data_IF_887073664499
#
_entry.id   IF_887073664499
#
_cell.length_a   1.000
_cell.length_b   1.000
_cell.length_c   1.000
_cell.angle_alpha   90.00
_cell.angle_beta   90.00
_cell.angle_gamma   90.00
#
_symmetry.space_group_name_H-M   'P 1'
#
loop_
_entity.id
_entity.type
_entity.pdbx_description
1 polymer ?
#
# COMPACT_ATOMS: atom_id res chain seq x y z
N UNK A 1 -0.10 -26.14 -10.31
CA UNK A 1 -0.77 -25.32 -10.19
C UNK A 1 -0.01 -24.12 -8.50
N UNK A 2 0.53 -25.34 -7.92
CA UNK A 2 0.88 -24.18 -5.85
C UNK A 2 2.19 -23.59 -6.44
N UNK A 3 2.83 -23.86 -7.08
CA UNK A 3 4.33 -23.11 -7.18
C UNK A 3 3.94 -21.83 -7.89
N UNK A 4 3.01 -21.88 -8.56
CA UNK A 4 2.90 -20.34 -9.43
C UNK A 4 1.91 -19.41 -8.32
N UNK A 5 1.03 -20.05 -6.93
CA UNK A 5 0.31 -19.40 -5.87
C UNK A 5 1.32 -19.18 -5.13
N UNK A 6 2.46 -20.24 -4.67
CA UNK A 6 3.83 -20.01 -3.90
C UNK A 6 4.52 -18.83 -4.04
N UNK A 7 4.78 -18.78 -5.37
CA UNK A 7 5.97 -17.43 -5.90
C UNK A 7 5.53 -16.13 -5.67
N UNK A 8 4.03 -15.97 -6.28
CA UNK A 8 3.34 -14.96 -6.53
C UNK A 8 3.21 -14.04 -4.63
N UNK A 9 3.47 -15.38 -3.80
CA UNK A 9 3.00 -14.67 -2.53
C UNK A 9 4.46 -14.31 -2.13
N UNK A 10 5.47 -14.84 -2.18
CA UNK A 10 6.95 -14.35 -1.92
C UNK A 10 7.22 -12.74 -2.52
N UNK A 11 6.89 -12.94 -4.06
CA UNK A 11 7.46 -11.81 -4.67
C UNK A 11 6.36 -10.36 -3.98
N UNK A 12 5.34 -10.72 -3.87
CA UNK A 12 4.56 -9.92 -3.60
C UNK A 12 5.40 -9.35 -2.01
N UNK A 13 5.55 -10.45 -0.73
CA UNK A 13 6.26 -10.22 0.38
C UNK A 13 7.45 -9.77 0.30
N UNK A 14 8.23 -9.69 -1.14
CA UNK A 14 9.70 -9.30 -0.98
C UNK A 14 9.31 -7.77 -1.84
N UNK A 15 8.03 -7.27 -2.71
CA UNK A 15 8.28 -6.44 -2.81
C UNK A 15 7.57 -4.99 -1.59
N UNK A 16 6.92 -5.62 -0.93
CA UNK A 16 6.37 -5.24 0.04
C UNK A 16 7.40 -4.76 1.45
N UNK A 17 8.35 -5.85 1.30
CA UNK A 17 9.81 -5.31 2.34
C UNK A 17 10.37 -4.40 1.67
N UNK A 18 10.71 -5.01 0.26
CA UNK A 18 11.40 -3.27 -0.26
C UNK A 18 10.77 -2.22 0.30
N UNK A 19 9.46 -1.63 -0.30
CA UNK A 19 8.63 -0.89 0.15
C UNK A 19 9.12 -0.28 1.40
N UNK A 20 8.98 -0.84 2.14
CA UNK A 20 9.36 -0.45 3.88
C UNK A 20 10.54 -0.26 4.00
N UNK A 21 11.63 -0.94 3.36
CA UNK A 21 12.89 -0.70 2.89
C UNK A 21 13.19 0.70 2.89
N UNK A 22 12.26 1.53 1.75
CA UNK A 22 12.75 2.56 0.91
C UNK A 22 12.25 3.68 1.83
N UNK A 23 11.21 3.85 2.93
CA UNK A 23 11.16 4.72 3.66
C UNK A 23 12.02 5.01 4.49
N UNK A 24 12.89 4.11 5.35
CA UNK A 24 14.44 4.51 5.97
C UNK A 24 15.26 5.72 5.59
N UNK A 25 14.86 6.50 4.32
CA UNK A 25 15.28 7.89 4.00
C UNK A 25 14.79 9.14 3.72
N UNK A 26 14.65 8.99 5.12
CA UNK A 26 14.35 10.77 5.21
C UNK A 26 15.62 11.33 5.72
N UNK A 27 16.27 11.97 5.42
CA UNK A 27 17.31 12.75 5.86
C UNK A 27 16.52 13.94 5.75
N UNK A 28 16.32 14.66 7.23
CA UNK A 28 16.43 16.13 7.98
C UNK A 28 17.44 17.23 6.68
N UNK A 29 16.58 17.79 6.00
CA UNK A 29 17.58 18.65 5.59
C UNK A 29 18.19 20.06 6.68
N UNK A 30 19.72 20.13 6.19
CA UNK A 30 20.73 20.90 7.05
C UNK A 30 19.68 22.35 7.29
N UNK A 31 19.27 22.62 8.34
CA UNK A 31 18.70 24.16 8.93
C UNK A 31 19.37 25.14 8.15
N UNK A 32 18.63 25.78 6.98
CA UNK A 32 18.79 27.10 6.25
C UNK A 32 18.12 27.85 7.15
N UNK A 33 18.41 28.17 8.68
CA UNK A 33 17.78 29.11 9.21
C UNK A 33 16.52 29.55 8.56
N UNK A 34 15.94 28.89 8.86
CA UNK A 34 14.34 28.98 8.26
C UNK A 34 13.27 30.19 8.88
N UNK A 35 12.34 30.30 8.10
CA UNK A 35 11.93 31.20 7.94
C UNK A 35 11.91 31.60 9.77
N UNK A 36 12.38 32.77 10.07
CA UNK A 36 11.73 33.33 11.69
C UNK A 36 10.44 33.42 11.65
N UNK A 37 9.71 33.19 12.98
CA UNK A 37 8.29 33.44 12.89
C UNK A 37 7.85 35.14 12.73
N UNK A 38 7.62 35.56 11.73
CA UNK A 38 6.65 36.76 11.36
C UNK A 38 5.37 36.02 11.13
N UNK A 39 4.27 36.39 11.92
CA UNK A 39 3.18 36.32 11.92
C UNK A 39 2.59 35.93 10.75
N UNK A 40 2.86 35.02 9.91
CA UNK A 40 2.73 34.35 8.61
C UNK A 40 1.48 32.96 8.84
N UNK A 41 0.15 33.23 8.39
CA UNK A 41 -1.15 32.69 8.32
C UNK A 41 -0.68 31.11 7.33
N UNK A 42 0.07 31.15 7.16
CA UNK A 42 0.57 30.01 6.30
C UNK A 42 0.05 28.63 6.90
N UNK A 43 -0.78 28.12 6.44
CA UNK A 43 -1.44 26.50 6.67
C UNK A 43 -0.30 25.25 6.74
N UNK A 44 -0.23 24.67 7.42
CA UNK A 44 0.71 23.76 7.34
C UNK A 44 0.94 22.53 5.86
N UNK A 45 1.93 22.71 5.35
CA UNK A 45 1.74 21.98 3.89
C UNK A 45 1.28 20.94 4.44
N UNK A 46 0.23 20.91 3.23
CA UNK A 46 -0.46 19.64 3.26
C UNK A 46 0.12 18.47 2.79
N UNK A 47 0.45 17.53 3.86
CA UNK A 47 1.19 16.10 3.19
C UNK A 47 0.44 15.35 1.99
N UNK A 48 0.74 14.72 1.04
CA UNK A 48 -0.04 14.43 0.20
C UNK A 48 -1.10 12.62 1.67
N UNK A 49 -1.56 12.94 1.94
CA UNK A 49 -2.79 11.78 3.03
C UNK A 49 -3.57 11.47 1.51
N UNK A 50 -4.04 11.65 0.79
CA UNK A 50 -5.09 11.65 -0.18
C UNK A 50 -4.73 10.82 -1.34
N UNK A 51 -3.69 10.88 -1.76
CA UNK A 51 -3.22 10.14 -2.74
C UNK A 51 -2.88 9.08 -3.02
N UNK A 52 -2.03 8.39 -1.71
CA UNK A 52 -1.42 7.24 -1.66
C UNK A 52 -2.80 6.00 -0.73
N UNK A 53 -3.48 6.88 -0.36
CA UNK A 53 -4.05 6.07 0.97
C UNK A 53 -5.64 5.88 -0.05
N UNK A 54 -5.67 6.61 -0.89
CA UNK A 54 -6.59 6.14 -1.70
C UNK A 54 -6.54 5.07 -2.70
N UNK A 55 -5.32 5.26 -3.36
CA UNK A 55 -4.68 3.95 -4.13
C UNK A 55 -4.35 2.71 -3.15
N UNK A 56 -4.20 2.60 -2.04
CA UNK A 56 -4.14 1.62 -1.17
C UNK A 56 -5.73 0.90 -0.88
N UNK A 57 -6.50 1.56 -0.36
CA UNK A 57 -7.78 1.48 -0.55
C UNK A 57 -8.46 0.83 -1.73
N UNK A 58 -8.22 1.35 -2.57
CA UNK A 58 -8.97 0.77 -3.71
C UNK A 58 -8.18 -1.08 -3.81
N UNK A 59 -6.86 -0.68 -4.42
CA UNK A 59 -6.43 -1.68 -4.51
C UNK A 59 -6.44 -2.99 -3.56
N UNK A 60 -6.89 -2.82 -2.53
CA UNK A 60 -7.15 -3.64 -1.22
C UNK A 60 -8.73 -3.73 -1.53
N UNK A 61 -9.28 -3.21 -1.80
CA UNK A 61 -10.58 -3.60 -1.99
C UNK A 61 -11.24 -4.29 -3.21
N UNK A 62 -10.76 -4.01 -4.02
CA UNK A 62 -10.21 -4.66 -5.49
C UNK A 62 -10.41 -5.77 -5.23
N UNK A 63 -8.87 -6.35 -4.96
CA UNK A 63 -8.54 -7.73 -4.01
C UNK A 63 -9.44 -8.55 -3.03
N UNK A 64 -9.76 -7.85 -2.49
CA UNK A 64 -11.01 -8.34 -1.19
C UNK A 64 -11.86 -8.62 -1.90
N UNK A 65 -12.16 -8.25 -2.92
CA UNK A 65 -13.95 -8.29 -3.34
C UNK A 65 -13.34 -9.96 -4.90
N UNK A 66 -12.23 -9.66 -5.31
CA UNK A 66 -11.96 -10.35 -6.14
C UNK A 66 -12.04 -12.37 -5.12
N UNK A 67 -10.96 -12.32 -4.17
CA UNK A 67 -10.59 -13.23 -3.17
C UNK A 67 -12.10 -13.71 -2.90
N UNK A 68 -13.21 -12.76 -2.71
CA UNK A 68 -14.17 -13.34 -2.18
C UNK A 68 -15.53 -14.44 -3.22
N UNK A 69 -15.40 -13.59 -4.34
CA UNK A 69 -15.54 -14.39 -5.41
C UNK A 69 -14.93 -15.51 -5.86
N UNK A 70 -13.22 -15.64 -6.08
CA UNK A 70 -13.15 -16.58 -6.29
C UNK A 70 -13.49 -18.22 -5.22
N UNK A 71 -13.56 -17.35 -3.99
CA UNK A 71 -14.17 -18.78 -3.03
C UNK A 71 -15.10 -18.82 -3.13
N UNK A 72 -16.29 -18.37 -3.61
CA UNK A 72 -17.69 -18.84 -3.38
C UNK A 72 -17.54 -19.57 -4.92
N UNK A 73 -16.75 -19.21 -6.31
CA UNK A 73 -16.81 -19.84 -7.16
C UNK A 73 -16.47 -21.50 -7.14
N UNK A 74 -14.96 -21.75 -6.32
CA UNK A 74 -14.20 -23.15 -5.97
C UNK A 74 -15.52 -23.57 -4.84
N UNK A 75 -16.86 -23.53 -4.51
CA UNK A 75 -17.45 -24.04 -3.62
C UNK A 75 -18.61 -24.72 -4.60
N UNK A 76 -18.51 -24.56 -5.87
CA UNK A 76 -19.48 -24.99 -6.87
C UNK A 76 -18.70 -26.42 -7.51
N UNK A 77 -17.58 -26.28 -7.11
CA UNK A 77 -17.03 -27.67 -7.96
C UNK A 77 -17.14 -28.31 -6.99
N UNK A 78 -17.79 -29.22 -6.02
CA UNK A 78 -17.86 -30.32 -5.54
C UNK A 78 -18.83 -30.97 -6.14
N UNK A 79 -18.24 -31.80 -7.11
CA UNK A 79 -19.27 -32.88 -8.05
C UNK A 79 -19.89 -33.73 -6.77
N UNK A 80 -21.07 -33.97 -6.34
CA UNK A 80 -21.89 -34.93 -5.85
C UNK A 80 -21.33 -36.16 -7.03
N UNK A 81 -20.72 -36.96 -6.23
CA UNK A 81 -20.37 -38.70 -6.24
C UNK A 81 -20.10 -39.79 -5.06
#
# INVERSE_FOLDING_TARGET
MNYIFSACIKIVSFAAIFFLFSLSSVVAQPGSGGPQPTNSEEPPAGVPIDGGASLLLAAGGAYGLKKINDYRKGKKQEPEV
#
